data_IF_264076780221
#
_entry.id   IF_264076780221
#
_cell.length_a   1.000
_cell.length_b   1.000
_cell.length_c   1.000
_cell.angle_alpha   90.00
_cell.angle_beta   90.00
_cell.angle_gamma   90.00
#
_symmetry.space_group_name_H-M   'P 1'
#
loop_
_entity.id
_entity.type
_entity.pdbx_description
1 polymer ?
#
# COMPACT_ATOMS: atom_id res chain seq x y z
N UNK A 1 -20.37 -14.95 -9.54
CA UNK A 1 -19.18 -13.59 -9.88
C UNK A 1 -17.98 -14.45 -10.68
N UNK A 2 -17.27 -15.79 -10.52
CA UNK A 2 -16.62 -16.12 -11.39
C UNK A 2 -16.06 -15.87 -13.39
N UNK A 3 -17.28 -15.90 -13.36
CA UNK A 3 -17.90 -16.53 -14.65
C UNK A 3 -17.46 -14.73 -15.15
N UNK A 4 -17.92 -14.25 -14.84
CA UNK A 4 -18.25 -12.39 -15.13
C UNK A 4 -16.69 -12.24 -15.75
N UNK A 5 -16.29 -12.53 -14.11
CA UNK A 5 -14.75 -11.35 -14.14
C UNK A 5 -13.72 -12.03 -15.57
N UNK A 6 -13.84 -13.86 -15.82
CA UNK A 6 -13.07 -14.39 -16.77
C UNK A 6 -13.54 -13.86 -17.83
N UNK A 7 -14.91 -12.95 -18.70
CA UNK A 7 -15.39 -12.75 -19.80
C UNK A 7 -14.92 -11.29 -19.71
N UNK A 8 -14.76 -11.03 -18.73
CA UNK A 8 -14.09 -9.17 -19.06
C UNK A 8 -12.77 -9.54 -19.26
N UNK A 9 -11.58 -10.21 -19.00
CA UNK A 9 -10.58 -10.62 -19.04
C UNK A 9 -10.60 -10.77 -20.78
N UNK A 10 -11.40 -11.37 -21.15
CA UNK A 10 -10.97 -12.53 -22.03
C UNK A 10 -11.65 -11.37 -23.67
N UNK A 11 -12.25 -10.24 -23.15
CA UNK A 11 -12.83 -9.15 -24.24
C UNK A 11 -11.77 -8.42 -24.42
N UNK A 12 -10.96 -7.51 -22.92
CA UNK A 12 -9.92 -6.86 -22.97
C UNK A 12 -8.41 -7.87 -23.94
N UNK A 13 -8.61 -9.27 -24.01
CA UNK A 13 -7.39 -9.82 -24.61
C UNK A 13 -7.74 -9.39 -25.98
N UNK A 14 -8.48 -10.12 -26.27
CA UNK A 14 -9.03 -9.70 -27.34
C UNK A 14 -8.96 -8.63 -28.04
N UNK A 15 -9.54 -7.16 -27.15
CA UNK A 15 -9.20 -6.02 -27.66
C UNK A 15 -7.77 -5.32 -27.88
N UNK A 16 -6.99 -6.33 -26.56
CA UNK A 16 -5.95 -5.52 -27.20
C UNK A 16 -5.19 -6.07 -27.96
N UNK A 17 -5.38 -7.94 -28.81
CA UNK A 17 -5.28 -8.39 -29.80
C UNK A 17 -4.81 -7.54 -30.84
N UNK A 18 -6.66 -6.97 -30.86
CA UNK A 18 -6.60 -6.51 -32.09
C UNK A 18 -6.18 -5.15 -32.39
N UNK A 19 -5.67 -4.48 -31.05
CA UNK A 19 -4.77 -3.05 -31.25
C UNK A 19 -3.47 -3.43 -31.75
N UNK A 20 -3.00 -4.55 -31.44
CA UNK A 20 -1.64 -4.99 -32.00
C UNK A 20 -1.57 -5.36 -33.19
N UNK A 21 -2.62 -6.03 -33.86
CA UNK A 21 -2.57 -6.62 -35.26
C UNK A 21 -3.06 -5.19 -35.75
N UNK A 22 -4.08 -4.47 -35.77
CA UNK A 22 -4.27 -3.14 -36.47
C UNK A 22 -3.75 -2.12 -36.71
N UNK A 23 -2.91 -1.93 -35.26
CA UNK A 23 -1.79 -0.57 -35.30
C UNK A 23 -0.21 -0.95 -35.58
N UNK A 24 0.27 -1.63 -36.06
CA UNK A 24 1.12 -2.71 -36.03
C UNK A 24 2.20 -2.42 -34.23
N UNK A 25 1.65 -1.93 -33.43
CA UNK A 25 2.07 -1.66 -31.78
C UNK A 25 2.62 -3.11 -31.77
N UNK A 26 3.94 -3.29 -30.75
CA UNK A 26 4.31 -4.64 -30.09
C UNK A 26 3.59 -4.85 -28.94
N UNK A 27 2.95 -4.07 -28.15
CA UNK A 27 2.17 -4.61 -26.62
C UNK A 27 1.16 -3.47 -26.57
N UNK A 28 0.22 -3.71 -25.77
CA UNK A 28 -0.54 -2.89 -24.92
C UNK A 28 -0.81 -3.06 -23.33
N UNK A 29 -0.87 -1.77 -22.70
CA UNK A 29 -1.08 -1.56 -21.39
C UNK A 29 -2.72 -1.14 -20.73
N UNK A 30 -3.33 -1.78 -20.17
CA UNK A 30 -4.86 -1.35 -20.59
C UNK A 30 -5.02 -1.31 -18.74
N UNK A 31 -5.07 -0.05 -18.28
CA UNK A 31 -5.69 0.38 -17.15
C UNK A 31 -6.99 0.22 -16.66
N UNK A 32 -6.90 -0.68 -15.18
CA UNK A 32 -8.85 -1.10 -14.94
C UNK A 32 -9.22 -0.59 -13.79
N UNK A 33 -8.45 0.22 -13.52
CA UNK A 33 -8.86 1.05 -12.32
C UNK A 33 -8.83 0.24 -10.94
N UNK A 34 -9.80 0.26 -10.30
CA UNK A 34 -9.22 -0.78 -8.70
C UNK A 34 -9.22 -2.27 -9.29
N UNK A 35 -9.37 -2.81 -10.21
CA UNK A 35 -9.13 -4.20 -11.24
C UNK A 35 -7.90 -4.31 -11.83
N UNK A 36 -7.14 -3.20 -11.62
CA UNK A 36 -5.65 -3.26 -12.07
C UNK A 36 -4.83 -3.27 -13.25
N UNK A 37 -4.34 -3.96 -13.61
CA UNK A 37 -3.52 -3.40 -15.08
C UNK A 37 -3.84 -5.07 -15.66
N UNK A 38 -3.61 -4.86 -17.04
CA UNK A 38 -3.48 -5.74 -17.78
C UNK A 38 -2.79 -5.17 -18.86
N UNK A 39 -1.58 -6.52 -18.90
CA UNK A 39 0.02 -5.92 -20.44
C UNK A 39 -0.49 -7.09 -21.22
N UNK A 40 -0.43 -6.76 -22.72
CA UNK A 40 -1.24 -7.94 -23.60
C UNK A 40 0.23 -7.61 -24.82
N UNK A 41 0.76 -8.53 -25.25
CA UNK A 41 1.29 -9.00 -26.64
C UNK A 41 1.01 -9.79 -27.49
N UNK A 42 2.02 -10.04 -28.19
CA UNK A 42 1.74 -11.19 -29.46
C UNK A 42 1.47 -12.39 -28.76
N UNK A 43 2.37 -12.47 -27.68
CA UNK A 43 2.41 -14.12 -26.94
C UNK A 43 1.47 -14.60 -25.56
N UNK A 44 1.92 -13.40 -25.27
CA UNK A 44 1.53 -13.95 -23.87
C UNK A 44 0.11 -11.99 -23.34
N UNK A 45 -0.77 -13.02 -22.32
CA UNK A 45 -1.32 -11.45 -21.81
C UNK A 45 -1.17 -11.79 -19.95
N UNK A 46 -0.90 -10.73 -19.03
CA UNK A 46 -0.63 -10.76 -17.95
C UNK A 46 -1.47 -9.51 -17.24
N UNK A 47 -2.18 -10.37 -16.33
CA UNK A 47 -2.95 -9.31 -15.58
C UNK A 47 -2.68 -9.47 -14.41
N UNK A 48 -2.13 -7.95 -13.73
CA UNK A 48 -2.01 -7.76 -12.34
C UNK A 48 -3.15 -7.05 -11.01
N UNK A 49 -4.02 -7.49 -10.48
CA UNK A 49 -4.64 -6.85 -9.71
C UNK A 49 -4.12 -6.26 -8.65
N UNK A 50 -5.10 -4.78 -7.92
CA UNK A 50 -4.76 -4.30 -6.94
C UNK A 50 -5.06 -4.42 -5.78
N UNK A 51 -4.39 -4.06 -4.95
CA UNK A 51 -5.33 -4.63 -3.28
C UNK A 51 -6.10 -3.35 -3.33
N UNK A 52 -7.28 -4.11 -2.68
CA UNK A 52 -8.61 -2.83 -2.40
C UNK A 52 -8.33 -1.50 -1.43
N UNK A 53 -7.92 -0.45 -1.57
CA UNK A 53 -7.43 0.59 -1.12
C UNK A 53 -9.11 1.16 -0.80
N UNK A 54 -8.77 2.36 0.00
CA UNK A 54 -9.58 3.50 -0.22
C UNK A 54 -9.32 4.59 -1.30
N UNK A 55 -9.92 4.89 -1.78
CA UNK A 55 -9.94 5.76 -2.80
C UNK A 55 -10.13 7.25 -2.42
N UNK A 56 -9.62 8.05 -2.63
CA UNK A 56 -9.87 9.56 -2.46
C UNK A 56 -10.04 10.30 -3.83
N UNK A 57 -8.59 10.34 -4.71
CA UNK A 57 -8.84 10.81 -5.81
C UNK A 57 -8.24 9.95 -6.65
N UNK A 58 -8.64 9.84 -7.92
CA UNK A 58 -8.39 8.92 -9.26
C UNK A 58 -7.33 9.73 -9.95
N UNK A 59 -7.04 10.85 -9.63
CA UNK A 59 -6.42 11.96 -10.91
C UNK A 59 -4.82 11.50 -10.53
N UNK A 60 -4.13 11.45 -12.00
CA UNK A 60 -2.42 11.07 -12.01
C UNK A 60 -2.45 9.83 -11.68
N UNK A 61 -3.24 9.13 -11.05
CA UNK A 61 -2.81 7.24 -11.60
C UNK A 61 -2.76 6.68 -12.70
N UNK A 62 -3.35 6.94 -13.87
CA UNK A 62 -3.00 6.54 -15.33
C UNK A 62 -1.32 7.32 -15.22
N UNK A 63 -0.99 8.64 -15.35
CA UNK A 63 0.22 8.76 -15.80
C UNK A 63 1.30 8.45 -14.80
N UNK A 64 0.89 8.07 -13.52
CA UNK A 64 1.59 7.22 -12.71
C UNK A 64 2.13 5.88 -13.23
N UNK A 65 1.04 5.21 -13.65
CA UNK A 65 1.28 3.85 -14.42
C UNK A 65 2.40 3.95 -15.17
N UNK A 66 1.94 5.30 -16.43
CA UNK A 66 2.82 5.06 -17.62
C UNK A 66 3.93 5.49 -17.20
N UNK A 67 4.64 6.67 -16.45
CA UNK A 67 5.95 6.73 -15.80
C UNK A 67 6.78 5.80 -15.03
N UNK A 68 5.77 4.95 -13.96
CA UNK A 68 6.73 4.04 -13.90
C UNK A 68 7.21 2.62 -14.61
N UNK A 69 5.85 2.04 -15.37
CA UNK A 69 6.11 1.41 -16.48
C UNK A 69 7.21 1.56 -17.60
N UNK A 70 7.28 3.03 -18.02
CA UNK A 70 8.47 3.79 -18.70
C UNK A 70 10.19 3.35 -18.21
N UNK A 71 9.94 3.74 -16.93
CA UNK A 71 11.12 3.49 -16.49
C UNK A 71 11.27 2.05 -16.15
N UNK A 72 10.58 1.40 -15.83
CA UNK A 72 10.84 -0.25 -15.51
C UNK A 72 11.58 -0.78 -16.87
N UNK A 73 10.44 -0.26 -17.46
CA UNK A 73 10.99 -0.85 -19.42
C UNK A 73 12.53 -0.68 -19.87
N UNK A 74 12.77 0.72 -19.87
CA UNK A 74 14.01 1.47 -20.16
C UNK A 74 15.12 0.51 -19.21
N UNK A 75 14.87 0.25 -17.94
CA UNK A 75 15.73 -0.63 -17.28
C UNK A 75 15.90 -1.65 -17.56
N UNK A 76 15.06 -2.43 -18.53
CA UNK A 76 15.06 -4.03 -18.52
C UNK A 76 14.29 -4.77 -17.81
N UNK A 77 13.71 -4.04 -16.30
CA UNK A 77 13.13 -4.99 -15.23
C UNK A 77 12.07 -5.81 -16.17
N UNK A 78 11.42 -7.20 -15.58
CA UNK A 78 10.45 -8.12 -16.22
C UNK A 78 9.65 -7.13 -16.16
N UNK A 79 8.38 -7.49 -16.94
CA UNK A 79 7.26 -6.68 -17.01
C UNK A 79 6.15 -6.76 -16.00
N UNK A 80 6.00 -8.15 -15.42
CA UNK A 80 5.57 -8.85 -14.24
C UNK A 80 5.92 -7.86 -12.62
N UNK A 81 7.02 -7.79 -12.84
CA UNK A 81 7.34 -6.94 -11.36
C UNK A 81 7.14 -5.40 -11.70
N UNK A 82 7.16 -4.51 -13.30
CA UNK A 82 6.74 -3.61 -13.78
C UNK A 82 5.32 -3.21 -13.45
N UNK A 83 4.72 -3.82 -13.46
CA UNK A 83 3.02 -3.88 -13.29
C UNK A 83 2.81 -4.30 -11.69
N UNK A 84 3.36 -4.82 -11.03
CA UNK A 84 3.05 -4.95 -9.89
C UNK A 84 3.60 -3.46 -8.77
N UNK A 85 4.73 -3.29 -9.29
CA UNK A 85 5.16 -1.48 -8.97
C UNK A 85 4.42 -0.81 -9.33
N UNK A 86 3.74 -0.80 -10.66
CA UNK A 86 2.94 0.64 -11.26
C UNK A 86 1.12 0.31 -10.54
N UNK A 87 1.13 -0.56 -10.46
CA UNK A 87 -0.04 -0.65 -9.54
C UNK A 87 0.02 -0.57 -7.94
N UNK A 88 1.62 -0.65 -7.17
CA UNK A 88 1.51 -0.28 -5.96
C UNK A 88 1.59 1.54 -6.06
N UNK A 89 2.42 2.08 -7.18
CA UNK A 89 2.54 3.31 -7.18
C UNK A 89 0.75 4.17 -7.49
N UNK A 90 0.56 3.59 -8.17
CA UNK A 90 -0.85 3.49 -8.75
C UNK A 90 -1.70 3.79 -7.32
N UNK A 91 -2.10 2.83 -6.34
CA UNK A 91 -2.45 2.91 -5.46
C UNK A 91 -1.86 3.78 -4.31
N UNK A 92 -1.11 4.23 -4.20
CA UNK A 92 -0.41 5.61 -3.61
C UNK A 92 -1.19 6.78 -4.12
N UNK A 93 -1.31 7.03 -4.85
CA UNK A 93 -1.57 8.14 -5.09
C UNK A 93 -3.37 8.56 -5.27
N UNK A 94 -3.88 7.47 -5.60
CA UNK A 94 -5.15 7.48 -5.53
C UNK A 94 -5.88 7.36 -3.85
N UNK A 95 -4.74 7.80 -2.77
CA UNK A 95 -5.01 7.67 -1.44
C UNK A 95 -4.37 9.15 -1.07
N UNK A 96 -4.39 9.67 -1.83
CA UNK A 96 -3.89 11.41 -1.82
C UNK A 96 -4.76 12.41 -2.36
N UNK A 97 -5.22 13.30 -1.95
CA UNK A 97 -6.09 14.10 -2.50
C UNK A 97 -5.02 15.16 -3.61
N UNK A 98 -6.00 15.24 -4.58
CA UNK A 98 -5.07 15.99 -6.25
C UNK A 98 -4.16 15.19 -6.09
N UNK A 99 -3.29 15.75 -7.65
CA UNK A 99 -2.28 15.00 -8.30
C UNK A 99 -0.99 15.29 -7.05
N UNK A 100 -0.78 14.33 -6.74
CA UNK A 100 0.62 14.24 -5.72
C UNK A 100 1.46 13.10 -6.17
N UNK A 101 2.90 13.81 -6.34
CA UNK A 101 3.96 12.88 -6.78
C UNK A 101 4.54 12.09 -5.73
N UNK A 102 4.79 10.34 -6.07
CA UNK A 102 5.30 9.96 -5.49
C UNK A 102 6.34 9.69 -4.84
N UNK A 103 7.01 9.79 -3.41
CA UNK A 103 8.42 9.84 -2.97
C UNK A 103 8.72 8.09 -3.06
N UNK A 104 10.60 8.50 -3.23
CA UNK A 104 10.55 6.84 -2.81
C UNK A 104 10.74 6.59 -1.86
N UNK A 105 10.96 6.89 -0.63
CA UNK A 105 10.49 6.02 0.12
C UNK A 105 9.18 5.87 0.09
N UNK A 106 8.04 6.05 -0.07
CA UNK A 106 6.48 5.76 -0.19
C UNK A 106 6.69 4.41 -0.61
N UNK A 107 7.00 4.19 -2.14
CA UNK A 107 6.99 3.40 -3.38
C UNK A 107 8.07 1.99 -2.78
N UNK A 108 9.06 1.83 -1.99
CA UNK A 108 10.08 1.30 -1.34
C UNK A 108 9.62 1.37 -0.15
N UNK A 109 9.38 1.58 0.45
CA UNK A 109 8.55 1.52 2.01
C UNK A 109 7.64 0.01 1.96
N UNK A 110 8.76 -1.01 2.41
CA UNK A 110 7.53 -2.52 2.32
C UNK A 110 6.67 -2.41 3.67
N UNK A 111 5.58 -1.39 3.16
CA UNK A 111 4.10 -1.40 3.60
C UNK A 111 3.47 -2.30 3.71
N UNK A 112 3.80 -3.88 2.64
CA UNK A 112 2.76 -4.50 3.73
C UNK A 112 2.91 -5.00 4.68
N UNK A 113 3.40 -4.21 5.59
CA UNK A 113 3.17 -4.08 7.05
C UNK A 113 1.21 -3.76 6.79
N UNK A 114 0.55 -4.23 6.78
CA UNK A 114 -0.61 -4.31 6.94
C UNK A 114 -1.52 -2.72 7.17
N UNK A 115 -2.66 -1.79 6.88
CA UNK A 115 -2.81 -0.77 7.55
C UNK A 115 -3.25 -0.83 8.69
N UNK A 116 -3.36 -1.84 9.25
CA UNK A 116 -3.02 -2.67 11.17
C UNK A 116 -2.00 -1.80 11.36
N UNK A 117 -2.02 -0.57 12.23
CA UNK A 117 -1.73 -0.36 13.22
C UNK A 117 -1.11 -0.77 14.35
N UNK A 118 -2.35 -1.40 14.70
CA UNK A 118 -2.38 -2.69 15.88
C UNK A 118 -1.36 -3.79 15.58
N UNK A 119 -0.74 -4.39 16.43
CA UNK A 119 0.37 -5.17 15.73
C UNK A 119 0.44 -6.65 17.16
N UNK A 120 0.29 -7.01 16.87
CA UNK A 120 0.54 -8.16 17.70
C UNK A 120 2.29 -8.57 18.29
N UNK A 121 2.63 -9.21 19.32
CA UNK A 121 3.48 -9.53 19.69
C UNK A 121 4.68 -10.40 18.55
N UNK A 122 4.07 -11.16 18.01
CA UNK A 122 4.61 -12.29 16.95
C UNK A 122 5.05 -11.09 15.57
N UNK A 123 4.16 -10.44 15.41
CA UNK A 123 4.21 -9.39 14.36
C UNK A 123 5.41 -8.37 14.55
N UNK A 124 5.44 -7.41 16.00
CA UNK A 124 6.02 -6.42 16.14
C UNK A 124 7.41 -7.06 16.15
N UNK A 125 8.11 -8.46 16.49
CA UNK A 125 9.14 -8.57 16.73
C UNK A 125 9.94 -9.08 15.40
N UNK A 126 8.85 -9.54 14.63
CA UNK A 126 9.51 -9.43 12.63
C UNK A 126 9.74 -8.61 12.43
N UNK A 127 8.87 -7.80 12.31
CA UNK A 127 9.40 -5.85 12.14
C UNK A 127 10.16 -5.46 12.85
N UNK A 128 10.50 -5.72 14.15
CA UNK A 128 11.24 -4.97 14.74
C UNK A 128 13.06 -5.45 14.12
N UNK A 129 13.02 -6.73 13.85
CA UNK A 129 14.15 -7.09 13.39
C UNK A 129 14.71 -6.54 11.96
N UNK A 130 13.50 -6.11 11.11
CA UNK A 130 13.85 -5.27 9.86
C UNK A 130 14.28 -3.77 9.88
N UNK A 131 13.56 -3.37 11.04
CA UNK A 131 13.73 -1.80 11.80
C UNK A 131 15.15 -1.60 11.81
N UNK A 132 15.98 -2.90 12.82
CA UNK A 132 17.04 -2.80 13.19
C UNK A 132 18.35 -3.11 11.92
N UNK A 133 17.79 -4.17 11.17
CA UNK A 133 19.02 -4.20 9.75
C UNK A 133 19.00 -2.90 9.31
N UNK A 134 18.28 -1.93 8.81
CA UNK A 134 17.92 -0.91 8.37
C UNK A 134 18.59 0.55 9.35
N UNK A 135 19.29 0.07 10.54
CA UNK A 135 19.51 1.34 11.61
C UNK A 135 18.42 2.37 11.88
N UNK A 136 16.57 1.88 11.69
CA UNK A 136 15.72 2.94 12.09
C UNK A 136 16.11 2.98 13.68
N UNK A 137 15.83 4.25 14.06
CA UNK A 137 16.21 4.79 15.22
C UNK A 137 14.39 4.42 15.85
N UNK A 138 14.14 3.55 17.00
CA UNK A 138 12.94 3.25 17.41
C UNK A 138 12.56 3.68 18.66
N UNK A 139 11.70 4.43 18.63
CA UNK A 139 11.33 5.11 20.37
C UNK A 139 10.45 3.52 20.45
N UNK A 140 9.94 3.75 22.25
CA UNK A 140 9.11 2.89 22.68
C UNK A 140 8.21 3.94 23.71
N UNK A 141 7.23 3.55 23.95
CA UNK A 141 6.96 3.97 25.27
C UNK A 141 5.46 3.03 25.51
N UNK A 142 4.78 3.34 26.94
CA UNK A 142 3.40 2.94 26.99
C UNK A 142 2.36 3.58 27.79
N UNK A 143 0.90 2.90 27.81
CA UNK A 143 0.13 3.60 28.33
C UNK A 143 -1.01 2.97 28.28
N UNK A 144 -1.90 2.90 29.51
CA UNK A 144 -3.39 2.51 29.44
C UNK A 144 -4.10 3.54 28.20
N UNK A 145 -3.97 4.75 28.02
CA UNK A 145 -4.68 5.68 26.94
C UNK A 145 -6.31 5.48 27.09
N UNK A 146 -6.88 5.55 28.41
CA UNK A 146 -8.27 5.14 28.34
C UNK A 146 -9.49 5.75 28.17
N UNK A 147 -8.92 7.64 28.49
CA UNK A 147 -9.66 8.71 27.97
C UNK A 147 -8.30 9.85 27.42
N UNK A 148 -8.19 9.72 25.86
CA UNK A 148 -7.40 10.25 25.11
C UNK A 148 -7.62 12.11 25.76
N UNK A 149 -6.51 13.02 26.10
CA UNK A 149 -6.87 14.25 25.78
C UNK A 149 -5.57 14.59 25.48
N UNK A 150 -5.35 16.50 25.23
CA UNK A 150 -4.45 16.67 24.50
C UNK A 150 -3.21 16.91 25.34
N UNK A 151 -3.17 16.41 26.71
CA UNK A 151 -1.85 16.02 27.28
C UNK A 151 -1.06 14.75 26.16
N UNK A 152 -1.79 13.40 26.48
CA UNK A 152 -1.35 12.71 25.56
C UNK A 152 -1.38 12.22 24.26
N UNK A 153 -1.83 13.56 23.45
CA UNK A 153 -1.93 13.57 22.03
C UNK A 153 -0.14 14.48 21.24
N UNK A 154 0.06 15.40 22.85
CA UNK A 154 1.45 16.24 22.77
C UNK A 154 2.70 15.60 23.42
N UNK A 155 2.20 14.63 24.25
CA UNK A 155 3.66 13.43 24.73
C UNK A 155 3.68 12.59 24.19
N UNK A 156 2.79 12.10 22.83
CA UNK A 156 3.22 11.18 21.56
C UNK A 156 3.72 11.70 20.65
N UNK A 157 3.40 13.02 20.23
CA UNK A 157 4.02 14.01 19.27
C UNK A 157 5.30 14.32 19.45
N UNK A 158 5.61 15.01 20.88
CA UNK A 158 7.21 15.14 21.39
C UNK A 158 7.89 13.65 20.91
N UNK A 159 7.29 12.42 21.86
CA UNK A 159 8.28 11.34 21.65
C UNK A 159 8.62 10.91 20.13
N UNK A 160 7.43 11.11 19.22
CA UNK A 160 7.61 10.87 17.94
C UNK A 160 8.65 11.54 17.10
N UNK A 161 9.05 12.81 17.52
CA UNK A 161 10.00 13.27 17.12
C UNK A 161 11.72 13.22 17.39
N UNK A 162 11.49 12.61 18.14
CA UNK A 162 12.91 11.73 18.66
C UNK A 162 13.11 10.66 18.83
N UNK A 163 12.41 10.21 17.41
CA UNK A 163 12.58 8.62 16.49
C UNK A 163 12.40 8.69 15.30
N UNK A 164 12.51 7.82 14.56
CA UNK A 164 11.84 7.46 13.17
C UNK A 164 10.59 6.54 13.28
N UNK A 165 10.66 5.82 14.11
CA UNK A 165 9.31 4.68 14.45
C UNK A 165 8.97 4.94 15.95
N UNK A 166 7.82 5.06 16.23
CA UNK A 166 7.07 5.45 17.43
C UNK A 166 6.33 3.99 17.98
N UNK A 167 6.78 3.14 18.83
CA UNK A 167 5.97 2.00 19.10
C UNK A 167 4.78 2.36 20.29
N UNK A 168 3.91 2.22 20.34
CA UNK A 168 2.97 2.19 21.67
C UNK A 168 2.48 1.49 22.02
N UNK A 169 2.64 0.59 23.47
CA UNK A 169 1.71 -0.46 23.61
C UNK A 169 1.20 -0.35 24.90
N UNK A 170 -0.25 -0.31 24.30
CA UNK A 170 -2.01 -0.04 25.13
C UNK A 170 -2.13 -1.19 25.95
N UNK A 171 -2.47 -1.28 26.91
CA UNK A 171 -2.97 -2.73 28.29
C UNK A 171 -4.56 -2.58 27.61
N UNK A 172 -4.33 -4.14 27.66
CA UNK A 172 -5.80 -4.46 27.22
C UNK A 172 -6.90 -4.02 28.14
N UNK A 173 -8.28 -4.18 27.85
CA UNK A 173 -8.99 -3.66 28.80
C UNK A 173 -9.41 -4.56 29.76
N UNK A 174 -8.75 -5.96 30.15
CA UNK A 174 -8.49 -6.47 31.27
C UNK A 174 -7.82 -6.19 32.12
N UNK A 175 -6.48 -5.83 31.41
CA UNK A 175 -5.76 -5.53 32.15
C UNK A 175 -5.95 -3.69 32.68
N UNK A 176 -6.59 -2.87 32.56
CA UNK A 176 -6.98 -2.24 32.82
C UNK A 176 -7.72 -1.63 33.68
N UNK A 177 -9.19 -2.86 34.28
CA UNK A 177 -10.02 -3.27 34.86
C UNK A 177 -9.11 -3.89 35.91
N UNK A 178 -8.25 -4.69 35.91
CA UNK A 178 -7.46 -5.22 36.81
C UNK A 178 -6.78 -4.37 37.76
N UNK A 179 -6.14 -3.51 37.03
CA UNK A 179 -4.90 -2.44 37.94
C UNK A 179 -5.88 -1.26 38.66
N UNK A 180 -7.05 -0.28 37.81
CA UNK A 180 -7.72 0.59 38.20
C UNK A 180 -8.90 0.14 38.89
N UNK A 181 -9.26 -0.87 39.78
CA UNK A 181 -10.44 -1.43 40.26
C UNK A 181 -11.78 -1.06 38.66
N UNK A 182 -12.83 -2.08 39.29
CA UNK A 182 -14.10 -2.32 38.67
C UNK A 182 -14.82 -0.87 38.25
N UNK A 183 -14.19 0.86 38.49
CA UNK A 183 -14.96 2.02 38.62
C UNK A 183 -14.99 2.67 37.38
N UNK A 184 -14.32 2.30 36.47
CA UNK A 184 -14.48 3.19 35.33
C UNK A 184 -14.95 1.67 33.76
N UNK A 185 -16.06 1.74 34.11
CA UNK A 185 -17.20 1.34 32.70
C UNK A 185 -18.14 2.45 32.42
N UNK A 186 -18.00 3.57 31.74
CA UNK A 186 -18.86 3.95 30.95
C UNK A 186 -18.98 3.13 30.09
#
# INVERSE_FOLDING_TARGET
EASAASDVYKRQEQCGKYIIRNFKIKNVLITRGEKGLSYIDKKKSIHSTTAKKEVFDVSGAGDTVLAIISICLANNIAIKDALNLANKAAGIVVGKIGTSAIKKNELFSNRNISHNKILNKKQLVELLKIYKKNKIKIGFTNGCFDILHQGHINYLEESKKLCDILIIAINSDTSVRTNKGKSLSL
#
